data_IF_054630932957
#
_entry.id   IF_054630932957
#
_cell.length_a   1.000
_cell.length_b   1.000
_cell.length_c   1.000
_cell.angle_alpha   90.00
_cell.angle_beta   90.00
_cell.angle_gamma   90.00
#
_symmetry.space_group_name_H-M   'P 1'
#
loop_
_entity.id
_entity.type
_entity.pdbx_description
1 polymer ?
#
# COMPACT_ATOMS: atom_id res chain seq x y z
N UNK A 1 -8.92 15.94 -3.39
CA UNK A 1 -8.14 15.03 -2.49
C UNK A 1 -6.51 15.17 -3.27
N UNK A 2 -6.74 14.83 -4.74
CA UNK A 2 -5.68 14.78 -5.45
C UNK A 2 -5.08 16.14 -5.91
N UNK A 3 -5.86 17.49 -5.92
CA UNK A 3 -4.83 18.55 -6.14
C UNK A 3 -4.14 18.61 -4.63
N UNK A 4 -4.48 17.97 -3.27
CA UNK A 4 -3.97 18.08 -2.16
C UNK A 4 -2.01 17.51 -2.32
N UNK A 5 -2.67 15.83 -2.96
CA UNK A 5 -1.69 14.87 -2.83
C UNK A 5 -0.48 15.52 -4.12
N UNK A 6 -1.02 16.10 -5.23
CA UNK A 6 -0.30 16.76 -6.15
C UNK A 6 0.37 18.37 -6.13
N UNK A 7 0.34 19.06 -5.18
CA UNK A 7 0.84 19.78 -4.22
C UNK A 7 2.04 19.19 -3.30
N UNK A 8 1.46 18.25 -2.62
CA UNK A 8 2.63 17.68 -1.79
C UNK A 8 3.68 16.90 -2.42
N UNK A 9 3.27 16.55 -3.57
CA UNK A 9 4.39 15.88 -4.26
C UNK A 9 5.11 16.89 -5.29
N UNK A 10 4.59 17.86 -5.82
CA UNK A 10 5.13 19.19 -6.51
C UNK A 10 6.43 19.87 -5.04
N UNK A 11 6.15 19.64 -4.19
CA UNK A 11 6.74 20.49 -3.19
C UNK A 11 7.97 19.40 -2.83
N UNK A 12 7.84 18.00 -2.41
CA UNK A 12 8.72 16.90 -2.55
C UNK A 12 10.03 16.93 -3.81
N UNK A 13 9.57 17.40 -5.02
CA UNK A 13 10.34 17.62 -6.18
C UNK A 13 9.88 16.70 -7.44
N UNK A 14 8.66 15.72 -6.91
CA UNK A 14 8.27 15.05 -7.65
C UNK A 14 7.35 15.65 -8.90
N UNK A 15 7.86 14.86 -10.46
CA UNK A 15 6.99 15.24 -11.46
C UNK A 15 5.72 13.97 -11.32
N UNK A 16 5.03 13.35 -10.67
CA UNK A 16 4.15 12.96 -10.94
C UNK A 16 2.70 12.84 -10.30
N UNK A 17 2.05 13.25 -11.09
CA UNK A 17 0.36 13.79 -11.05
C UNK A 17 -0.21 12.59 -10.50
N UNK A 18 -0.85 12.48 -9.42
CA UNK A 18 -2.20 11.71 -9.11
C UNK A 18 -3.40 12.47 -9.61
N UNK A 19 -4.04 12.12 -10.97
CA UNK A 19 -5.20 12.38 -11.13
C UNK A 19 -6.61 11.18 -10.74
N UNK A 20 -8.11 11.39 -10.77
CA UNK A 20 -8.73 10.80 -10.89
C UNK A 20 -9.09 9.66 -12.10
N UNK A 21 -8.25 10.10 -12.92
CA UNK A 21 -7.71 8.77 -14.32
C UNK A 21 -6.73 7.80 -13.90
N UNK A 22 -6.04 7.61 -12.90
CA UNK A 22 -5.07 6.94 -12.25
C UNK A 22 -5.73 5.55 -12.22
N UNK A 23 -6.51 4.92 -12.12
CA UNK A 23 -7.93 3.82 -11.74
C UNK A 23 -8.05 3.61 -12.75
N UNK A 24 -8.30 4.69 -14.08
CA UNK A 24 -8.79 4.41 -15.50
C UNK A 24 -7.59 3.73 -16.35
N UNK A 25 -6.53 3.64 -15.93
CA UNK A 25 -5.25 3.07 -16.46
C UNK A 25 -5.47 1.89 -16.81
N UNK A 26 -5.60 1.64 -18.50
CA UNK A 26 -6.54 0.33 -19.03
C UNK A 26 -5.14 -0.87 -18.20
N UNK A 27 -3.76 -0.68 -18.76
CA UNK A 27 -3.02 -1.72 -17.73
C UNK A 27 -3.61 -2.35 -16.54
N UNK A 28 -4.43 -1.80 -15.83
CA UNK A 28 -5.36 -2.34 -14.25
C UNK A 28 -6.53 -3.12 -14.96
N UNK A 29 -6.51 -4.04 -14.84
CA UNK A 29 -7.21 -4.95 -15.43
C UNK A 29 -7.99 -5.57 -14.00
N UNK A 30 -7.74 -6.17 -13.10
CA UNK A 30 -8.38 -6.28 -11.74
C UNK A 30 -7.53 -6.07 -10.64
N UNK A 31 -8.60 -5.52 -9.55
CA UNK A 31 -8.61 -4.95 -8.33
C UNK A 31 -8.81 -5.82 -6.93
N UNK A 32 -7.83 -6.18 -6.57
CA UNK A 32 -8.37 -6.96 -5.01
C UNK A 32 -8.05 -5.70 -3.79
N UNK A 33 -9.36 -5.65 -3.09
CA UNK A 33 -8.88 -4.38 -1.78
C UNK A 33 -9.12 -5.58 -0.90
N UNK A 34 -8.23 -5.69 0.11
CA UNK A 34 -8.67 -6.40 1.70
C UNK A 34 -9.09 -5.34 2.82
N UNK A 35 -9.83 -5.49 3.29
CA UNK A 35 -10.10 -4.44 4.40
C UNK A 35 -9.41 -3.26 3.91
N UNK A 36 -10.42 -2.74 2.94
CA UNK A 36 -10.27 -1.40 2.29
C UNK A 36 -10.38 0.09 3.34
N UNK A 37 -9.34 0.86 3.58
CA UNK A 37 -9.32 1.71 4.96
C UNK A 37 -9.97 2.83 3.60
N UNK A 38 -10.26 4.37 4.52
CA UNK A 38 -11.17 5.46 3.85
C UNK A 38 -12.56 5.76 2.70
N UNK A 39 -12.81 5.07 3.23
CA UNK A 39 -14.26 3.73 2.46
C UNK A 39 -15.03 5.94 2.28
N UNK A 40 -15.26 6.48 3.82
CA UNK A 40 -15.46 7.41 4.43
C UNK A 40 -15.51 8.48 3.14
N UNK A 41 -14.62 8.56 2.67
CA UNK A 41 -13.90 10.07 1.98
C UNK A 41 -14.23 9.49 0.44
N UNK A 42 -14.72 8.67 -0.11
CA UNK A 42 -15.03 8.37 -1.26
C UNK A 42 -16.92 8.83 -1.55
N UNK A 43 -17.02 9.44 -2.83
CA UNK A 43 -18.61 9.66 -3.47
C UNK A 43 -19.02 8.94 -4.97
N UNK A 44 -19.97 8.80 -5.19
CA UNK A 44 -20.27 8.20 -5.92
C UNK A 44 -19.41 8.65 -7.43
N UNK A 45 -18.94 10.20 -7.71
CA UNK A 45 -18.22 10.40 -8.37
C UNK A 45 -16.43 10.10 -8.81
N UNK A 46 -16.43 9.37 -7.02
CA UNK A 46 -15.27 9.12 -7.06
C UNK A 46 -15.02 7.52 -7.80
N UNK A 47 -15.87 6.90 -8.00
CA UNK A 47 -15.92 5.51 -8.94
C UNK A 47 -16.43 5.97 -10.71
N UNK A 48 -16.73 6.93 -11.00
CA UNK A 48 -17.60 7.16 -12.73
C UNK A 48 -16.59 6.72 -13.44
N UNK A 49 -15.07 6.98 -13.48
CA UNK A 49 -14.32 6.25 -14.38
C UNK A 49 -13.86 4.88 -13.72
N UNK A 50 -14.12 4.54 -12.76
CA UNK A 50 -13.52 3.12 -12.30
C UNK A 50 -14.10 1.51 -13.10
N UNK A 51 -13.22 1.33 -14.30
CA UNK A 51 -14.03 -0.21 -15.04
C UNK A 51 -13.43 -1.09 -14.62
N UNK A 52 -11.94 -1.35 -13.76
CA UNK A 52 -11.61 -2.48 -13.41
C UNK A 52 -12.71 -3.66 -12.82
N UNK A 53 -12.49 -4.75 -12.77
CA UNK A 53 -13.56 -5.86 -11.64
C UNK A 53 -12.72 -5.53 -10.83
N UNK A 54 -13.88 -5.44 -9.55
CA UNK A 54 -12.88 -5.22 -8.27
C UNK A 54 -13.56 -6.25 -6.86
N UNK A 55 -12.91 -6.83 -6.60
CA UNK A 55 -12.97 -7.88 -5.23
C UNK A 55 -13.12 -6.93 -3.93
N UNK A 56 -14.05 -6.80 -3.25
CA UNK A 56 -14.18 -6.47 -1.78
C UNK A 56 -13.90 -7.57 -1.00
N UNK A 57 -12.83 -7.55 0.14
CA UNK A 57 -12.66 -8.74 1.14
C UNK A 57 -13.11 -7.53 2.19
N UNK A 58 -14.07 -8.26 3.58
CA UNK A 58 -14.52 -7.49 4.55
C UNK A 58 -13.95 -8.26 5.60
N UNK A 59 -13.05 -7.59 6.87
CA UNK A 59 -12.74 -8.28 8.17
C UNK A 59 -13.79 -7.51 9.06
N UNK A 60 -14.89 -8.21 9.34
CA UNK A 60 -16.30 -7.67 9.99
C UNK A 60 -15.95 -7.42 11.90
N UNK A 61 -14.90 -7.90 12.22
CA UNK A 61 -14.32 -7.63 13.68
C UNK A 61 -13.38 -6.24 13.50
N UNK A 62 -13.00 -5.96 12.42
CA UNK A 62 -12.16 -5.08 12.32
C UNK A 62 -12.49 -3.44 12.86
N UNK A 63 -12.14 -2.59 13.53
CA UNK A 63 -12.59 -1.77 14.22
C UNK A 63 -11.62 -0.45 13.56
N UNK A 64 -10.67 -0.72 12.98
CA UNK A 64 -9.56 0.10 12.74
C UNK A 64 -10.53 0.72 10.95
N UNK A 65 -10.55 -0.45 10.59
CA UNK A 65 -10.82 -0.05 9.06
C UNK A 65 -12.66 -0.83 9.24
N UNK A 66 -13.27 -0.78 9.85
CA UNK A 66 -15.20 -1.06 10.35
C UNK A 66 -15.67 -0.75 8.89
N UNK A 67 -15.94 -2.42 8.25
CA UNK A 67 -16.75 -2.18 6.79
C UNK A 67 -17.88 -1.46 6.30
N UNK A 68 -18.61 -1.56 7.84
CA UNK A 68 -19.62 -0.36 7.43
C UNK A 68 -19.31 1.37 7.24
N UNK A 69 -18.51 1.42 7.40
CA UNK A 69 -17.40 3.08 6.78
C UNK A 69 -16.86 2.72 5.82
N UNK A 70 -16.21 1.72 5.49
CA UNK A 70 -15.19 1.31 4.41
C UNK A 70 -15.60 0.88 3.18
N UNK A 71 -15.25 -0.69 3.43
CA UNK A 71 -15.70 -1.57 2.39
C UNK A 71 -17.15 -1.55 2.05
N UNK A 72 -17.89 -1.62 2.91
CA UNK A 72 -19.54 -1.41 2.44
C UNK A 72 -20.17 -0.31 1.61
N UNK A 73 -19.16 0.99 2.47
CA UNK A 73 -19.83 2.30 1.57
C UNK A 73 -18.85 2.48 0.33
N UNK A 74 -17.45 1.59 0.12
CA UNK A 74 -17.72 1.64 -1.65
C UNK A 74 -18.41 0.90 -2.52
N UNK A 75 -19.05 -0.55 -1.80
CA UNK A 75 -19.78 -0.89 -2.22
C UNK A 75 -20.91 -0.68 -2.78
N UNK A 76 -21.37 0.26 -1.64
CA UNK A 76 -23.07 1.11 -2.44
C UNK A 76 -23.00 2.28 -3.01
N UNK A 77 -21.66 2.69 -3.27
CA UNK A 77 -21.27 4.01 -3.90
C UNK A 77 -20.91 3.50 -5.53
N UNK A 78 -20.43 2.55 -5.79
CA UNK A 78 -20.48 1.85 -7.04
C UNK A 78 -21.45 1.39 -7.94
N UNK A 79 -22.06 1.64 -8.96
CA UNK A 79 -23.01 1.65 -9.84
C UNK A 79 -22.91 0.09 -10.13
N UNK A 80 -21.42 -0.41 -10.64
CA UNK A 80 -20.67 -1.64 -10.85
C UNK A 80 -20.59 -2.42 -9.82
N UNK A 81 -21.55 -3.28 -9.16
CA UNK A 81 -20.93 -3.85 -7.72
C UNK A 81 -19.98 -4.70 -7.67
N UNK A 82 -19.24 -4.44 -6.81
CA UNK A 82 -17.85 -5.58 -6.72
C UNK A 82 -18.20 -6.94 -6.15
N UNK A 83 -17.20 -7.97 -6.29
CA UNK A 83 -17.27 -8.94 -5.79
C UNK A 83 -17.16 -8.73 -4.61
N UNK A 84 -18.22 -9.49 -3.43
CA UNK A 84 -18.25 -9.66 -2.27
C UNK A 84 -17.68 -10.55 -1.83
N UNK A 85 -16.24 -10.56 -0.21
CA UNK A 85 -16.33 -11.63 0.32
C UNK A 85 -16.03 -11.45 1.71
N UNK A 86 -16.75 -12.19 2.53
CA UNK A 86 -16.50 -11.70 4.23
C UNK A 86 -15.72 -12.95 4.20
N UNK A 87 -14.38 -12.43 5.24
CA UNK A 87 -13.42 -13.38 6.08
C UNK A 87 -14.10 -13.11 7.32
N UNK A 88 -14.72 -13.84 7.58
CA UNK A 88 -15.01 -14.43 9.06
C UNK A 88 -14.12 -14.38 10.05
N UNK A 89 -14.15 -14.14 11.24
CA UNK A 89 -13.56 -13.35 12.47
C UNK A 89 -12.11 -12.80 12.11
N UNK A 90 -12.02 -12.30 11.34
CA UNK A 90 -10.89 -11.38 10.33
C UNK A 90 -11.14 -10.13 11.04
N UNK A 91 -9.87 -9.36 11.60
CA UNK A 91 -9.41 -8.35 11.97
C UNK A 91 -8.52 -7.48 10.97
N UNK A 92 -7.63 -6.32 11.11
CA UNK A 92 -6.87 -5.87 10.64
C UNK A 92 -5.76 -6.65 11.03
N UNK A 93 -5.34 -6.80 12.28
CA UNK A 93 -4.39 -8.02 12.89
C UNK A 93 -4.13 -9.44 12.22
N UNK A 94 -5.01 -10.22 12.26
CA UNK A 94 -5.46 -11.32 11.43
C UNK A 94 -4.74 -11.31 10.17
N UNK A 95 -5.07 -10.10 9.45
CA UNK A 95 -4.75 -9.98 7.94
C UNK A 95 -3.71 -9.85 7.46
N UNK A 96 -2.27 -9.83 8.46
CA UNK A 96 -1.08 -9.18 8.63
C UNK A 96 -0.25 -10.86 9.02
N UNK A 97 0.57 -10.56 8.41
CA UNK A 97 1.74 -11.58 8.57
C UNK A 97 2.14 -11.40 10.14
N UNK A 98 2.42 -13.12 10.47
CA UNK A 98 2.09 -13.63 12.01
C UNK A 98 3.50 -12.21 12.18
N UNK A 99 3.58 -12.17 13.51
CA UNK A 99 4.68 -10.44 14.29
C UNK A 99 5.96 -11.67 14.40
N UNK A 100 6.88 -11.00 14.61
CA UNK A 100 7.64 -11.45 15.42
C UNK A 100 7.64 -11.64 17.12
N UNK A 101 8.20 -12.09 17.75
CA UNK A 101 7.88 -12.19 19.38
C UNK A 101 8.05 -10.71 19.79
N UNK A 102 9.05 -10.27 19.48
CA UNK A 102 9.41 -8.69 19.94
C UNK A 102 8.43 -7.81 19.81
N UNK A 103 7.52 -7.78 18.51
CA UNK A 103 6.65 -6.94 18.21
C UNK A 103 5.28 -7.18 19.15
N UNK A 104 4.72 -8.55 19.01
CA UNK A 104 3.90 -9.62 19.63
C UNK A 104 4.06 -9.01 21.17
N UNK A 105 5.17 -8.62 21.82
CA UNK A 105 5.43 -8.01 23.23
C UNK A 105 4.17 -6.96 23.37
N UNK A 106 5.16 -5.56 22.14
CA UNK A 106 5.15 -4.38 22.33
C UNK A 106 3.47 -4.12 21.73
N UNK A 107 2.68 -4.59 20.97
CA UNK A 107 1.55 -4.59 20.71
C UNK A 107 0.41 -6.04 19.79
N UNK A 108 -0.06 -6.59 21.30
CA UNK A 108 -0.14 -7.61 21.57
C UNK A 108 -1.89 -7.52 21.22
N UNK A 109 -2.15 -6.44 20.78
CA UNK A 109 -3.83 -6.52 20.36
C UNK A 109 -3.71 -6.52 18.87
N UNK A 110 -2.47 -6.44 18.22
CA UNK A 110 -2.85 -6.24 16.73
C UNK A 110 -2.05 -8.09 16.74
N UNK A 111 -1.06 -8.05 16.90
CA UNK A 111 -0.32 -9.41 16.92
C UNK A 111 -0.67 -10.57 16.99
N UNK A 112 -1.72 -10.83 18.59
CA UNK A 112 -2.26 -12.01 18.93
C UNK A 112 -3.53 -11.62 19.06
N UNK A 113 -4.05 -11.13 18.09
CA UNK A 113 -5.78 -10.64 17.62
C UNK A 113 -6.89 -11.98 18.09
N UNK A 114 -6.29 -13.24 17.13
CA UNK A 114 -6.88 -13.89 16.67
C UNK A 114 -5.90 -15.46 17.11
N UNK A 115 -6.54 -17.04 17.13
CA UNK A 115 -4.83 -17.56 17.15
C UNK A 115 -4.08 -17.77 15.50
N UNK A 116 -3.26 -18.72 16.18
CA UNK A 116 -2.73 -19.32 14.75
C UNK A 116 -3.14 -19.65 13.77
N UNK A 117 -4.51 -20.86 14.38
CA UNK A 117 -5.06 -21.45 13.54
C UNK A 117 -6.21 -20.56 12.85
N UNK A 118 -6.55 -19.94 13.86
CA UNK A 118 -7.70 -18.83 12.89
C UNK A 118 -7.15 -17.87 12.03
N UNK A 119 -6.03 -17.35 12.25
CA UNK A 119 -4.84 -16.66 11.20
C UNK A 119 -4.85 -17.49 9.49
N UNK A 120 -4.40 -18.27 10.11
CA UNK A 120 -4.20 -19.78 8.42
C UNK A 120 -5.02 -20.08 8.41
N UNK A 121 -6.18 -20.13 8.32
CA UNK A 121 -7.67 -20.08 8.08
C UNK A 121 -8.32 -19.06 6.57
N UNK A 122 -7.81 -17.88 7.91
CA UNK A 122 -8.32 -16.62 7.27
C UNK A 122 -7.41 -16.35 5.73
N UNK A 123 -6.16 -16.65 6.28
CA UNK A 123 -5.12 -16.58 5.01
C UNK A 123 -5.56 -17.52 3.61
N UNK A 124 -6.35 -18.51 4.37
CA UNK A 124 -6.01 -19.66 3.66
C UNK A 124 -6.97 -19.32 2.48
N UNK A 125 -8.38 -18.82 2.88
CA UNK A 125 -9.28 -18.18 2.32
C UNK A 125 -9.47 -17.17 1.38
N UNK A 126 -8.50 -16.20 2.21
CA UNK A 126 -8.03 -14.93 1.35
C UNK A 126 -6.87 -15.24 0.23
N UNK A 127 -6.17 -16.33 0.39
CA UNK A 127 -5.48 -16.52 -0.93
C UNK A 127 -6.18 -17.52 -2.09
N UNK A 128 -7.36 -18.21 -1.62
CA UNK A 128 -8.15 -19.11 -2.73
C UNK A 128 -8.79 -18.08 -3.30
N UNK A 129 -9.38 -17.19 -2.52
CA UNK A 129 -10.43 -16.39 -3.56
C UNK A 129 -9.83 -15.05 -4.20
N UNK A 130 -8.40 -14.62 -3.64
CA UNK A 130 -7.74 -14.11 -4.68
C UNK A 130 -7.16 -14.83 -6.06
N UNK A 131 -7.03 -15.94 -5.69
CA UNK A 131 -6.44 -16.72 -6.99
C UNK A 131 -7.43 -16.85 -7.77
N UNK A 132 -8.68 -17.25 -7.12
CA UNK A 132 -10.02 -17.44 -8.35
C UNK A 132 -10.56 -16.22 -9.17
N UNK A 133 -10.05 -14.85 -8.29
CA UNK A 133 -10.25 -13.53 -8.89
C UNK A 133 -9.45 -13.41 -9.86
N UNK A 134 -8.17 -13.28 -9.58
CA UNK A 134 -7.43 -13.35 -10.56
C UNK A 134 -7.33 -14.13 -11.76
N UNK A 135 -7.22 -15.11 -11.37
CA UNK A 135 -7.44 -16.59 -12.48
C UNK A 135 -8.24 -16.00 -13.71
N UNK A 136 -9.78 -15.55 -13.07
CA UNK A 136 -10.94 -15.61 -14.28
C UNK A 136 -10.67 -14.38 -14.75
N UNK A 137 -9.79 -13.02 -14.30
CA UNK A 137 -10.09 -12.01 -15.02
C UNK A 137 -8.20 -11.87 -16.03
N UNK A 138 -7.82 -12.69 -15.43
CA UNK A 138 -6.05 -12.64 -15.74
C UNK A 138 -5.75 -14.09 -16.61
N UNK A 139 -6.63 -15.12 -16.26
CA UNK A 139 -6.29 -16.05 -16.44
C UNK A 139 -5.55 -16.64 -18.43
N UNK A 140 -6.47 -15.52 -19.40
CA UNK A 140 -5.31 -15.63 -20.45
C UNK A 140 -4.31 -14.85 -20.49
N UNK A 141 -3.50 -15.10 -19.95
CA UNK A 141 -2.10 -14.60 -19.81
C UNK A 141 -1.15 -14.39 -20.85
N UNK A 142 -1.62 -15.15 -21.75
CA UNK A 142 -0.68 -15.36 -23.60
C UNK A 142 -1.07 -14.00 -23.88
N UNK A 143 -1.47 -12.78 -23.13
CA UNK A 143 -2.17 -11.44 -23.82
C UNK A 143 -1.58 -10.16 -22.92
N UNK A 144 -1.12 -11.02 -21.94
CA UNK A 144 -0.42 -9.93 -20.83
C UNK A 144 0.60 -9.18 -21.55
N UNK A 145 0.95 -7.61 -21.44
CA UNK A 145 1.83 -7.02 -22.27
C UNK A 145 2.74 -7.48 -21.39
N UNK A 146 3.85 -7.68 -21.73
CA UNK A 146 5.28 -7.58 -21.00
C UNK A 146 5.56 -6.98 -19.68
N UNK A 147 5.22 -6.99 -18.21
CA UNK A 147 5.44 -6.47 -17.59
C UNK A 147 7.29 -5.65 -17.51
N UNK A 148 7.85 -4.84 -17.93
CA UNK A 148 9.19 -4.73 -17.69
C UNK A 148 9.94 -4.56 -16.52
N UNK A 149 10.83 -5.67 -16.28
CA UNK A 149 11.47 -6.20 -14.61
C UNK A 149 11.63 -4.54 -13.57
N UNK A 150 11.03 -4.67 -12.55
CA UNK A 150 11.20 -3.56 -11.76
C UNK A 150 12.34 -2.83 -12.07
N UNK A 151 12.83 -1.64 -11.94
CA UNK A 151 14.08 -0.85 -11.63
C UNK A 151 14.30 -1.50 -11.08
N UNK A 152 15.56 -1.24 -11.10
CA UNK A 152 16.92 -1.75 -10.35
C UNK A 152 17.09 -1.01 -8.65
N UNK A 153 16.13 -1.61 -7.66
CA UNK A 153 15.99 -0.57 -6.55
C UNK A 153 17.35 -0.88 -5.49
N UNK A 154 17.86 -1.88 -6.33
CA UNK A 154 19.50 -1.82 -5.00
C UNK A 154 19.89 -0.19 -4.34
N UNK A 155 20.07 0.39 -3.64
CA UNK A 155 20.70 1.31 -3.06
C UNK A 155 21.56 1.82 -3.65
N UNK A 156 21.83 2.74 -4.58
CA UNK A 156 23.32 3.47 -5.00
C UNK A 156 23.73 4.07 -3.91
N UNK A 157 24.75 2.68 -3.53
CA UNK A 157 25.84 3.81 -2.10
C UNK A 157 26.53 5.20 -2.67
N UNK A 158 25.94 6.11 -1.90
CA UNK A 158 26.06 7.50 -2.57
C UNK A 158 28.00 6.92 -2.67
N UNK A 159 28.17 7.58 -3.61
CA UNK A 159 29.87 7.80 -4.08
C UNK A 159 30.22 8.86 -2.81
N UNK A 160 30.80 8.17 -1.84
CA UNK A 160 31.54 8.91 -1.07
C UNK A 160 32.80 9.81 -1.70
N UNK A 161 32.50 10.48 -1.49
CA UNK A 161 33.76 11.45 -2.63
C UNK A 161 34.62 11.62 -1.37
N UNK A 162 36.05 11.26 -1.43
CA UNK A 162 36.95 12.12 -0.45
C UNK A 162 37.28 13.16 0.22
N UNK A 163 36.73 13.29 1.17
CA UNK A 163 37.15 14.29 2.04
C UNK A 163 38.32 15.18 1.87
N UNK A 164 38.47 16.46 1.73
CA UNK A 164 39.51 16.84 1.19
C UNK A 164 40.60 16.54 2.36
N UNK A 165 41.97 16.04 2.68
CA UNK A 165 42.88 16.11 3.32
C UNK A 165 42.57 17.75 4.18
N UNK A 166 43.06 17.89 5.30
CA UNK A 166 42.94 19.09 6.52
C UNK A 166 44.30 19.88 6.32
N UNK A 167 44.32 21.00 5.84
CA UNK A 167 45.58 21.42 5.03
C UNK A 167 46.23 21.87 6.83
N UNK A 168 47.48 21.68 6.48
CA UNK A 168 48.00 22.17 7.56
C UNK A 168 48.12 23.76 8.39
N UNK A 169 47.95 23.65 9.60
CA UNK A 169 47.46 25.10 10.24
C UNK A 169 49.07 25.77 10.05
N UNK A 170 49.18 26.96 9.70
CA UNK A 170 49.96 27.26 9.93
C UNK A 170 50.33 28.31 10.63
N UNK A 171 51.43 28.17 12.12
CA UNK A 171 51.65 28.27 13.07
C UNK A 171 52.16 30.00 13.16
N UNK A 172 51.47 30.59 13.92
CA UNK A 172 51.39 31.98 14.03
C UNK A 172 52.70 32.71 14.51
N UNK A 173 53.29 33.70 13.93
CA UNK A 173 54.88 33.82 13.74
C UNK A 173 54.53 34.91 15.16
N UNK A 174 55.49 34.19 16.03
CA UNK A 174 55.99 35.14 17.29
C UNK A 174 56.37 36.86 17.00
N UNK A 175 55.16 37.84 17.34
CA UNK A 175 55.79 39.21 17.21
C UNK A 175 56.77 39.43 18.48
N UNK A 176 58.12 39.46 17.98
CA UNK A 176 59.19 40.56 18.88
C UNK A 176 58.78 41.84 19.04
N UNK A 177 58.41 42.13 20.49
CA UNK A 177 58.87 43.66 21.24
C UNK A 177 59.86 44.03 21.53
N UNK A 178 60.85 45.31 20.67
CA UNK A 178 61.06 45.74 21.39
C UNK A 178 61.28 46.35 22.52
#
# INVERSE_FOLDING_TARGET
>A
WADMANRALERAGHDVRIDHRSLADQRIRAIAAVAPGFGMLFSRQSFHWFYPPLLLMAAPNDVLNAPSLHARRIYELMDKKPRWLNLPQADTGSLMAPCPESLALELPELCRSVSAETRTGIHKRMTEALGDFFLHYLGNAQNLPQIPPPPDLTPQQPKVTPEPAPQPTTKPKKRRVN
#
